data_IF_208177508218
#
_entry.id   IF_208177508218
#
_cell.length_a   1.000
_cell.length_b   1.000
_cell.length_c   1.000
_cell.angle_alpha   90.00
_cell.angle_beta   90.00
_cell.angle_gamma   90.00
#
_symmetry.space_group_name_H-M   'P 1'
#
loop_
_entity.id
_entity.type
_entity.pdbx_description
1 polymer ?
#
# COMPACT_ATOMS: atom_id res chain seq x y z
N UNK A 1 15.11 -16.14 -4.78
CA UNK A 1 14.16 -16.69 -4.78
C UNK A 1 13.45 -15.18 -6.08
N UNK A 2 12.42 -15.29 -6.79
CA UNK A 2 12.06 -14.56 -7.50
C UNK A 2 11.38 -13.07 -6.70
N UNK A 3 11.62 -12.11 -6.36
CA UNK A 3 10.57 -11.04 -6.15
C UNK A 3 9.38 -10.92 -6.82
N UNK A 4 8.55 -11.86 -6.66
CA UNK A 4 7.30 -11.35 -7.06
C UNK A 4 6.47 -10.37 -6.90
N UNK A 5 6.73 -9.11 -6.98
CA UNK A 5 6.36 -7.77 -7.19
C UNK A 5 4.91 -7.63 -8.33
N UNK A 6 4.17 -7.89 -7.12
CA UNK A 6 2.36 -8.13 -7.56
C UNK A 6 2.15 -6.54 -7.76
N UNK A 7 1.03 -5.92 -8.15
CA UNK A 7 0.20 -5.01 -8.02
C UNK A 7 -1.30 -4.75 -7.89
N UNK A 8 -1.99 -3.69 -7.41
CA UNK A 8 -3.27 -3.79 -7.06
C UNK A 8 -3.44 -2.72 -7.44
N UNK A 9 -4.48 -2.25 -7.90
CA UNK A 9 -5.24 -0.86 -8.02
C UNK A 9 -6.43 -0.27 -7.35
N UNK A 10 -6.98 0.37 -6.59
CA UNK A 10 -8.58 0.55 -5.56
C UNK A 10 -8.46 1.57 -6.02
N UNK A 11 -9.79 2.15 -6.60
CA UNK A 11 -10.43 3.11 -6.86
C UNK A 11 -11.84 3.67 -6.36
N UNK A 12 -12.34 4.61 -5.91
CA UNK A 12 -13.37 5.05 -5.30
C UNK A 12 -13.97 6.16 -5.78
N UNK A 13 -14.55 6.49 -6.95
CA UNK A 13 -15.20 7.82 -7.08
C UNK A 13 -14.44 7.96 -7.85
N UNK A 14 -13.26 9.43 -7.36
CA UNK A 14 -12.21 9.47 -8.58
C UNK A 14 -11.08 9.54 -7.96
N UNK A 15 -10.86 8.99 -6.83
CA UNK A 15 -9.79 8.62 -6.05
C UNK A 15 -9.37 7.10 -6.82
N UNK A 16 -7.79 6.94 -7.01
CA UNK A 16 -7.09 5.59 -7.77
C UNK A 16 -5.59 5.63 -6.64
N UNK A 17 -5.78 4.60 -6.23
CA UNK A 17 -4.73 3.94 -5.10
C UNK A 17 -3.65 3.13 -6.09
N UNK A 18 -2.67 3.06 -5.84
CA UNK A 18 -1.95 1.64 -6.80
C UNK A 18 -0.90 1.24 -5.34
N UNK A 19 -1.10 -0.11 -5.19
CA UNK A 19 -0.59 -0.71 -4.01
C UNK A 19 0.67 -1.52 -4.32
N UNK A 20 1.48 -1.66 -4.01
CA UNK A 20 2.71 -2.46 -4.22
C UNK A 20 2.55 -3.53 -3.43
N UNK A 21 2.89 -5.13 -3.67
CA UNK A 21 2.72 -5.96 -2.93
C UNK A 21 4.26 -6.79 -3.21
N UNK A 22 5.05 -6.56 -1.73
CA UNK A 22 6.13 -7.71 -1.58
C UNK A 22 5.59 -8.89 -0.86
N UNK A 23 6.69 -9.71 -1.16
CA UNK A 23 6.50 -10.96 -0.28
C UNK A 23 6.98 -11.07 0.77
N UNK A 24 8.14 -10.07 1.34
CA UNK A 24 9.08 -10.37 2.72
C UNK A 24 8.91 -9.31 3.40
N UNK A 25 8.27 -8.53 3.40
CA UNK A 25 8.14 -7.22 4.44
C UNK A 25 6.71 -7.10 4.89
N UNK A 26 6.50 -7.18 6.06
CA UNK A 26 5.11 -7.17 6.52
C UNK A 26 4.62 -5.68 6.94
N UNK A 27 6.11 -4.59 6.21
CA UNK A 27 5.00 -2.71 6.58
C UNK A 27 4.48 -2.52 5.86
N UNK A 28 3.30 -1.97 6.23
CA UNK A 28 2.43 -0.96 5.03
C UNK A 28 2.81 0.79 5.06
N UNK A 29 3.23 0.76 4.09
CA UNK A 29 3.47 2.37 4.16
C UNK A 29 2.62 3.12 2.82
N UNK A 30 2.15 4.08 2.75
CA UNK A 30 1.01 4.60 2.36
C UNK A 30 1.60 6.39 1.97
N UNK A 31 2.13 7.02 0.81
CA UNK A 31 2.73 7.72 0.13
C UNK A 31 3.76 8.49 1.16
N UNK A 32 5.02 7.45 1.46
CA UNK A 32 6.30 7.48 2.31
C UNK A 32 5.85 7.28 4.01
N UNK A 33 4.22 7.44 4.80
CA UNK A 33 3.95 7.21 5.82
C UNK A 33 3.91 6.21 6.42
N UNK A 34 3.93 5.75 7.23
CA UNK A 34 3.73 4.52 7.77
C UNK A 34 1.52 4.45 8.06
N UNK A 35 0.77 3.52 8.09
CA UNK A 35 -0.27 3.35 8.26
C UNK A 35 -0.91 4.09 9.29
N UNK A 36 -0.46 4.16 10.56
CA UNK A 36 -0.86 4.61 11.83
C UNK A 36 -1.18 6.14 11.37
N UNK A 37 0.02 6.61 10.79
CA UNK A 37 0.18 8.16 10.49
C UNK A 37 -0.93 8.89 9.13
N UNK A 38 -0.82 7.56 8.26
CA UNK A 38 -1.90 8.19 7.26
C UNK A 38 -2.78 7.97 7.48
N UNK A 39 -3.56 6.61 8.44
CA UNK A 39 -4.81 6.76 8.73
C UNK A 39 -4.82 6.71 10.57
N UNK A 40 -4.69 7.96 10.78
CA UNK A 40 -5.33 7.88 12.52
C UNK A 40 -6.37 7.81 12.27
N UNK A 41 -6.51 6.69 13.53
CA UNK A 41 -8.04 6.59 14.28
C UNK A 41 -8.45 7.32 15.23
N UNK A 42 -9.64 7.89 14.90
CA UNK A 42 -10.40 9.02 15.50
C UNK A 42 -10.87 8.03 16.99
#
# INVERSE_FOLDING_TARGET
MAVVTQYATGRRKCAVARAWITGTAGDIIVNDKPLEKAFPRL
#
